data_IF_668216403806
#
_entry.id   IF_668216403806
#
_cell.length_a   1.000
_cell.length_b   1.000
_cell.length_c   1.000
_cell.angle_alpha   90.00
_cell.angle_beta   90.00
_cell.angle_gamma   90.00
#
_symmetry.space_group_name_H-M   'P 1'
#
loop_
_entity.id
_entity.type
_entity.pdbx_description
1 polymer ?
#
# COMPACT_ATOMS: atom_id res chain seq x y z
N UNK A 1 -16.18 -7.73 -0.23
CA UNK A 1 -15.69 -8.82 -1.07
C UNK A 1 -14.47 -9.02 -1.33
N UNK A 2 -13.84 -8.60 -2.41
CA UNK A 2 -11.94 -8.43 -2.45
C UNK A 2 -11.45 -8.38 -1.27
N UNK A 3 -11.59 -7.28 -0.58
CA UNK A 3 -10.91 -6.72 0.52
C UNK A 3 -11.31 -8.09 1.58
N UNK A 4 -12.65 -8.86 1.81
CA UNK A 4 -12.20 -9.58 2.62
C UNK A 4 -11.54 -11.02 2.07
N UNK A 5 -11.63 -11.26 0.88
CA UNK A 5 -11.13 -12.89 0.15
C UNK A 5 -9.29 -12.30 0.96
N UNK A 6 -8.92 -11.15 0.23
CA UNK A 6 -7.46 -10.81 1.12
C UNK A 6 -7.10 -10.97 2.04
N UNK A 7 -7.86 -10.60 3.18
CA UNK A 7 -7.83 -11.05 4.42
C UNK A 7 -7.51 -12.59 4.28
N UNK A 8 -8.69 -13.07 4.10
CA UNK A 8 -8.50 -14.63 4.47
C UNK A 8 -7.22 -15.28 3.50
N UNK A 9 -6.63 -14.81 2.66
CA UNK A 9 -5.24 -15.02 2.15
C UNK A 9 -4.50 -14.68 3.19
N UNK A 10 -4.25 -13.56 3.77
CA UNK A 10 -3.30 -13.06 4.63
C UNK A 10 -3.68 -13.97 6.31
N UNK A 11 -4.75 -14.18 6.79
CA UNK A 11 -4.93 -15.16 7.67
C UNK A 11 -4.45 -16.39 7.33
N UNK A 12 -4.62 -16.84 6.67
CA UNK A 12 -4.18 -18.80 6.17
C UNK A 12 -3.16 -18.43 5.83
N UNK A 13 -2.10 -17.71 6.06
CA UNK A 13 -0.42 -17.93 6.14
C UNK A 13 0.07 -17.87 7.07
N UNK A 14 -0.84 -17.93 8.40
CA UNK A 14 -0.76 -17.45 9.52
C UNK A 14 0.48 -16.10 10.10
N UNK A 15 0.25 -15.29 9.00
CA UNK A 15 0.87 -13.79 9.59
C UNK A 15 -0.27 -12.98 10.31
N UNK A 16 0.25 -12.77 11.37
CA UNK A 16 -0.75 -12.20 12.27
C UNK A 16 0.11 -10.38 12.45
N UNK A 17 -0.73 -9.40 11.96
CA UNK A 17 -0.26 -8.33 11.50
C UNK A 17 -0.69 -7.44 12.76
N UNK A 18 0.45 -6.65 13.58
CA UNK A 18 0.18 -5.95 14.78
C UNK A 18 -0.18 -4.57 14.49
N UNK A 19 0.12 -3.96 13.10
CA UNK A 19 -0.37 -2.68 12.48
C UNK A 19 -0.19 -2.90 10.55
N UNK A 20 -1.57 -1.97 10.65
CA UNK A 20 -1.14 -1.52 9.01
C UNK A 20 -1.48 -0.58 8.86
N UNK A 21 -0.44 -0.38 7.57
CA UNK A 21 0.09 0.66 6.73
C UNK A 21 -0.41 0.85 5.59
N UNK A 22 -1.03 1.85 5.23
CA UNK A 22 -1.74 2.03 4.21
C UNK A 22 -0.83 2.88 3.53
N UNK A 23 -0.75 2.65 2.07
CA UNK A 23 0.11 3.30 0.66
C UNK A 23 -1.41 4.61 1.01
N UNK A 24 -1.18 5.94 1.09
CA UNK A 24 -1.86 6.78 0.90
C UNK A 24 -2.02 7.46 -1.10
N UNK A 25 -2.83 7.49 -1.87
CA UNK A 25 -4.05 7.74 -0.91
C UNK A 25 -4.92 5.99 -1.74
N UNK A 26 -4.75 5.46 -2.38
CA UNK A 26 -5.30 4.54 -2.54
C UNK A 26 -5.56 2.94 -1.81
N UNK A 27 -4.42 3.30 -0.98
CA UNK A 27 -4.35 2.30 0.05
C UNK A 27 -5.18 2.51 1.22
N UNK A 28 -5.84 3.51 1.64
CA UNK A 28 -6.48 3.47 2.56
C UNK A 28 -8.03 3.32 2.53
N UNK A 29 -8.64 2.92 1.91
CA UNK A 29 -9.95 2.22 1.36
C UNK A 29 -9.58 0.74 1.77
N UNK A 30 -8.33 0.01 1.19
CA UNK A 30 -8.47 -1.39 1.35
C UNK A 30 -7.68 -1.22 2.74
N UNK A 31 -6.88 -0.64 3.39
CA UNK A 31 -6.54 -0.98 4.50
C UNK A 31 -8.06 -1.21 5.51
N UNK A 32 -8.47 -0.07 5.28
CA UNK A 32 -9.72 -0.03 6.42
C UNK A 32 -10.00 -0.43 6.32
N UNK A 33 -10.46 -1.56 5.34
CA UNK A 33 -10.96 -2.77 5.27
C UNK A 33 -10.72 -4.27 5.52
N UNK A 34 -9.39 -3.92 5.68
CA UNK A 34 -8.83 -5.22 6.22
C UNK A 34 -8.42 -5.08 7.23
N UNK A 35 -8.18 -4.23 8.20
CA UNK A 35 -7.90 -3.86 9.05
C UNK A 35 -9.25 -4.05 10.33
N UNK A 36 -10.84 -4.45 9.63
CA UNK A 36 -11.92 -4.21 10.06
C UNK A 36 -11.63 -6.18 9.99
N UNK A 37 -11.95 -6.99 8.76
CA UNK A 37 -11.62 -7.87 8.66
C UNK A 37 -10.57 -8.66 9.14
N UNK A 38 -9.27 -8.28 9.32
CA UNK A 38 -8.08 -8.86 10.30
C UNK A 38 -8.51 -8.60 11.94
N UNK A 39 -9.59 -8.12 12.14
CA UNK A 39 -9.32 -7.67 13.95
C UNK A 39 -8.32 -6.52 14.19
N UNK A 40 -7.35 -5.68 13.37
CA UNK A 40 -6.53 -4.91 13.65
C UNK A 40 -6.82 -3.80 14.13
N UNK A 41 -6.36 -3.26 15.35
CA UNK A 41 -6.63 -1.82 15.32
C UNK A 41 -5.92 -0.40 15.12
N UNK A 42 -4.85 -0.52 15.01
CA UNK A 42 -3.79 0.03 15.22
C UNK A 42 -3.64 0.15 13.07
N UNK A 43 -4.00 1.05 12.84
CA UNK A 43 -4.00 1.44 10.94
C UNK A 43 -3.07 3.25 11.27
N UNK A 44 -2.62 2.91 10.36
CA UNK A 44 -1.51 4.01 10.10
C UNK A 44 -1.06 4.33 8.31
N UNK A 45 -0.28 5.28 7.97
CA UNK A 45 -0.19 5.87 6.58
C UNK A 45 0.40 6.22 6.29
N UNK A 46 1.14 5.79 5.16
CA UNK A 46 2.35 6.79 4.83
C UNK A 46 1.83 7.50 3.25
N UNK A 47 2.29 8.70 2.93
CA UNK A 47 1.89 9.36 1.83
C UNK A 47 3.23 9.57 0.79
N UNK A 48 3.14 8.67 -0.06
CA UNK A 48 4.02 8.64 -1.77
C UNK A 48 3.71 8.84 -2.50
N UNK A 49 4.33 9.87 -3.24
CA UNK A 49 4.17 10.10 -4.33
C UNK A 49 5.44 10.28 -5.41
N UNK A 50 5.14 9.68 -7.02
CA UNK A 50 6.00 9.99 -7.89
C UNK A 50 6.25 11.14 -8.14
N UNK A 51 7.58 11.96 -8.34
CA UNK A 51 8.00 13.31 -8.44
C UNK A 51 8.69 13.35 -9.72
N UNK A 52 8.82 13.53 -10.90
CA UNK A 52 9.17 14.64 -11.71
C UNK A 52 9.57 15.74 -11.97
N UNK A 53 11.29 15.87 -12.12
CA UNK A 53 11.51 16.73 -12.21
C UNK A 53 12.00 17.10 -14.02
N UNK A 54 12.20 18.34 -14.32
CA UNK A 54 12.28 18.61 -15.58
C UNK A 54 13.56 18.22 -16.11
N UNK A 55 14.41 18.02 -15.43
CA UNK A 55 15.71 17.35 -15.78
C UNK A 55 15.96 16.18 -15.43
N UNK A 56 15.02 15.57 -14.77
CA UNK A 56 15.07 13.67 -14.99
C UNK A 56 14.19 13.24 -15.74
N UNK A 57 14.54 12.18 -16.27
CA UNK A 57 13.59 11.49 -17.60
C UNK A 57 12.61 10.10 -16.98
N UNK A 58 13.20 9.86 -15.47
CA UNK A 58 12.39 8.86 -14.92
C UNK A 58 12.00 9.44 -13.34
N UNK A 59 10.67 9.21 -13.57
CA UNK A 59 9.96 9.61 -11.79
C UNK A 59 10.64 8.09 -10.72
N UNK A 60 11.15 8.80 -10.02
CA UNK A 60 11.74 8.44 -8.63
C UNK A 60 10.50 8.68 -7.55
N UNK A 61 9.64 7.62 -7.15
CA UNK A 61 8.90 7.57 -6.02
C UNK A 61 9.28 8.51 -4.53
N UNK A 62 8.65 9.68 -3.88
CA UNK A 62 9.33 10.36 -2.79
C UNK A 62 7.99 10.24 -1.97
N UNK A 63 9.11 9.85 -0.68
CA UNK A 63 8.10 9.72 0.61
C UNK A 63 7.60 11.82 0.83
N UNK A 64 6.63 11.80 1.28
CA UNK A 64 5.78 13.09 1.65
C UNK A 64 5.73 13.14 3.04
N UNK A 65 5.76 14.45 3.65
CA UNK A 65 5.59 14.14 5.24
C UNK A 65 5.34 13.55 5.69
N UNK A 66 6.18 12.57 6.28
CA UNK A 66 5.47 11.51 7.21
C UNK A 66 4.41 11.04 8.17
N UNK A 67 3.36 10.37 7.96
CA UNK A 67 2.14 10.18 8.92
C UNK A 67 2.38 9.12 9.59
N UNK A 68 3.61 8.42 9.13
CA UNK A 68 3.78 6.92 10.34
C UNK A 68 4.59 7.47 11.49
N UNK A 69 4.70 7.28 12.85
CA UNK A 69 5.42 7.13 13.80
C UNK A 69 6.70 6.15 13.49
N UNK A 70 7.87 6.16 12.94
CA UNK A 70 8.68 5.04 12.81
C UNK A 70 9.09 4.45 13.98
N UNK A 71 8.71 5.08 14.90
CA UNK A 71 9.70 4.51 16.14
C UNK A 71 8.69 3.42 17.12
N UNK A 72 7.38 4.03 16.84
CA UNK A 72 6.49 2.74 16.79
C UNK A 72 6.51 1.20 16.29
N UNK A 73 7.00 0.93 15.28
CA UNK A 73 6.60 -0.11 14.58
C UNK A 73 8.28 -0.93 14.36
N UNK A 74 9.20 -0.38 15.36
CA UNK A 74 10.22 -1.07 15.84
C UNK A 74 9.79 -2.55 15.79
N UNK A 75 10.22 -3.57 15.78
CA UNK A 75 10.22 -5.04 16.43
C UNK A 75 8.38 -5.64 16.30
N UNK A 76 7.30 -4.38 15.44
CA UNK A 76 6.19 -4.68 15.35
C UNK A 76 6.22 -6.13 13.85
N UNK A 77 4.95 -6.69 13.59
CA UNK A 77 4.62 -7.37 12.26
C UNK A 77 3.90 -6.47 11.75
N UNK A 78 4.29 -5.64 10.74
CA UNK A 78 3.46 -4.41 9.69
C UNK A 78 2.69 -5.22 8.42
N UNK A 79 1.46 -5.05 8.40
CA UNK A 79 1.27 -5.26 6.55
C UNK A 79 1.01 -3.90 6.31
N UNK A 80 1.37 -4.31 4.76
CA UNK A 80 1.89 -2.95 4.46
C UNK A 80 0.59 -3.06 3.22
N UNK A 81 -0.06 -1.95 2.83
CA UNK A 81 -1.76 -2.16 1.99
C UNK A 81 -1.58 -1.11 0.74
N UNK A 82 -1.81 -1.66 -0.08
CA UNK A 82 -2.26 -0.25 -1.07
C UNK A 82 -3.64 -1.29 -1.95
N UNK A 83 -3.65 -0.44 -2.77
CA UNK A 83 -4.90 -1.24 -4.15
C UNK A 83 -4.22 -1.70 -5.38
N UNK A 84 -3.40 -1.41 -5.96
CA UNK A 84 -2.54 -1.90 -6.83
C UNK A 84 -1.00 -1.59 -6.94
N UNK A 85 -0.38 -2.68 -6.97
CA UNK A 85 0.85 -2.47 -7.61
C UNK A 85 1.61 -2.79 -9.08
N UNK A 86 1.55 -1.18 -9.45
CA UNK A 86 1.47 -1.18 -11.07
C UNK A 86 3.25 -1.67 -11.25
N UNK A 87 3.77 -0.58 -11.44
CA UNK A 87 5.09 -0.64 -11.52
C UNK A 87 5.90 -1.26 -10.46
N UNK A 88 5.70 -1.25 -8.99
CA UNK A 88 5.96 -1.82 -7.76
C UNK A 88 7.36 -0.56 -7.18
N UNK A 89 7.39 0.28 -7.57
CA UNK A 89 8.54 1.02 -7.28
C UNK A 89 7.73 1.68 -5.70
N UNK A 90 6.60 2.27 -5.67
CA UNK A 90 5.67 2.87 -4.31
C UNK A 90 6.60 1.34 -3.21
N UNK A 91 6.13 0.42 -3.19
CA UNK A 91 5.45 -0.81 -2.62
C UNK A 91 6.98 -0.63 -2.27
N UNK A 92 8.26 -0.92 -3.38
CA UNK A 92 9.69 -1.32 -3.05
C UNK A 92 9.93 -0.16 -1.82
N UNK A 93 9.65 0.88 -2.01
CA UNK A 93 10.30 1.71 -1.00
C UNK A 93 9.98 1.75 -0.20
N UNK A 94 8.28 1.90 0.74
CA UNK A 94 7.72 1.58 1.52
C UNK A 94 8.25 0.45 2.48
N UNK A 95 8.18 -0.66 1.63
CA UNK A 95 8.92 -2.09 2.37
C UNK A 95 10.24 -1.49 2.98
N UNK A 96 11.49 -0.95 1.81
CA UNK A 96 12.52 -0.37 2.46
C UNK A 96 12.51 0.31 3.79
N UNK A 97 11.71 1.37 3.89
CA UNK A 97 11.67 2.57 4.40
C UNK A 97 11.73 1.81 6.46
N UNK A 98 10.36 0.79 6.21
CA UNK A 98 9.57 0.09 7.44
C UNK A 98 10.78 -0.86 7.66
N UNK A 99 11.59 -1.88 6.72
CA UNK A 99 11.98 -3.08 7.03
C UNK A 99 13.66 -2.30 7.51
N UNK A 100 13.81 -1.00 7.33
CA UNK A 100 14.88 -0.06 7.96
C UNK A 100 14.76 0.41 9.38
N UNK A 101 13.48 0.11 9.74
CA UNK A 101 13.09 0.49 11.22
C UNK A 101 12.78 -0.37 11.81
N UNK A 102 12.95 -1.50 11.82
CA UNK A 102 13.29 -2.46 12.18
C UNK A 102 12.03 -3.44 12.44
N UNK A 103 11.07 -3.29 11.39
CA UNK A 103 9.43 -3.51 11.38
C UNK A 103 9.70 -5.47 10.54
N UNK A 104 9.22 -6.56 11.23
CA UNK A 104 8.95 -7.29 10.06
C UNK A 104 7.53 -7.10 9.10
N UNK A 105 7.77 -6.81 8.04
CA UNK A 105 7.05 -6.46 6.80
C UNK A 105 6.40 -7.50 5.92
N UNK A 106 4.59 -7.55 5.65
CA UNK A 106 4.86 -8.61 4.54
C UNK A 106 4.09 -7.16 3.88
N UNK A 107 3.39 -7.50 2.61
CA UNK A 107 2.52 -6.36 1.65
C UNK A 107 1.39 -7.30 0.92
N UNK A 108 0.31 -6.33 1.11
CA UNK A 108 -1.09 -6.53 0.26
C UNK A 108 -1.62 -6.05 -0.49
N UNK A 109 -2.17 -6.17 -1.68
CA UNK A 109 -2.90 -5.47 -2.53
C UNK A 109 -3.96 -6.41 -3.30
N UNK A 110 -5.07 -5.81 -3.94
CA UNK A 110 -6.22 -5.78 -4.29
C UNK A 110 -5.47 -6.82 -5.57
N UNK A 111 -4.83 -5.50 -6.40
CA UNK A 111 -4.37 -5.95 -8.10
C UNK A 111 -2.71 -5.94 -7.57
N UNK A 112 -2.33 -6.85 -8.21
CA UNK A 112 -1.15 -6.89 -8.98
C UNK A 112 -1.12 -6.81 -10.44
N UNK A 113 0.39 -6.49 -11.15
CA UNK A 113 0.68 -6.40 -12.84
C UNK A 113 1.64 -7.00 -13.01
N UNK A 114 1.74 -7.38 -14.12
CA UNK A 114 2.91 -8.87 -14.05
C UNK A 114 3.82 -7.86 -14.56
N UNK A 115 3.74 -6.67 -14.78
CA UNK A 115 5.22 -5.67 -15.28
C UNK A 115 5.65 -5.07 -14.14
N UNK A 116 5.05 -5.06 -12.57
CA UNK A 116 5.28 -5.08 -11.61
C UNK A 116 7.01 -5.67 -11.05
N UNK A 117 8.04 -4.97 -11.19
CA UNK A 117 9.18 -5.19 -10.48
C UNK A 117 9.14 -5.57 -9.14
N UNK A 118 7.84 -5.82 -7.84
CA UNK A 118 8.32 -5.69 -6.67
C UNK A 118 7.24 -6.92 -7.06
N UNK A 119 7.34 -8.11 -6.36
CA UNK A 119 6.60 -9.11 -5.93
C UNK A 119 5.83 -9.45 -4.55
N UNK A 120 4.19 -9.04 -4.40
CA UNK A 120 4.01 -8.50 -3.23
C UNK A 120 3.59 -9.59 -2.16
N UNK A 121 3.50 -10.04 -1.22
CA UNK A 121 3.59 -11.05 -0.48
C UNK A 121 1.68 -11.83 -0.66
N UNK A 122 1.29 -11.08 -0.80
CA UNK A 122 -0.37 -10.99 -1.03
C UNK A 122 -0.97 -10.48 -2.13
N UNK A 123 -1.72 -10.93 -2.89
CA UNK A 123 -2.28 -9.85 -4.10
C UNK A 123 -3.86 -11.10 -4.56
N UNK A 124 -5.23 -10.20 -4.24
CA UNK A 124 -6.09 -10.85 -4.71
C UNK A 124 -6.03 -11.25 -6.25
N UNK A 125 -5.40 -10.68 -7.17
CA UNK A 125 -5.52 -11.12 -7.90
C UNK A 125 -4.56 -9.93 -9.22
N UNK A 126 -3.94 -11.15 -10.23
CA UNK A 126 -2.85 -10.52 -11.48
C UNK A 126 -3.77 -9.52 -12.20
N UNK A 127 -3.72 -8.72 -12.83
CA UNK A 127 -4.45 -8.36 -14.20
C UNK A 127 -2.84 -7.30 -15.10
N UNK A 128 -3.81 -7.28 -16.18
CA UNK A 128 -2.82 -6.58 -16.99
C UNK A 128 -3.55 -5.80 -17.96
N UNK A 129 -4.15 -4.97 -17.09
CA UNK A 129 -5.45 -3.86 -17.65
C UNK A 129 -5.19 -2.50 -16.61
N UNK A 130 -6.03 -1.32 -17.64
CA UNK A 130 -5.83 -0.12 -16.30
C UNK A 130 -7.06 -0.74 -15.23
N UNK A 131 -7.26 -0.25 -14.28
CA UNK A 131 -8.15 -0.90 -12.81
C UNK A 131 -8.87 0.35 -12.99
N UNK A 132 -10.28 0.68 -12.63
CA UNK A 132 -10.65 1.61 -12.36
C UNK A 132 -11.08 1.27 -10.93
N UNK A 133 -11.28 2.21 -9.65
CA UNK A 133 -11.49 1.47 -8.28
C UNK A 133 -12.64 2.89 -8.58
N UNK A 134 -13.59 2.11 -7.23
CA UNK A 134 -15.16 3.39 -7.13
C UNK A 134 -14.97 4.52 -6.31
N UNK A 135 -13.51 4.44 -5.62
CA UNK A 135 -13.03 5.68 -5.46
C UNK A 135 -12.25 6.77 -5.50
N UNK A 136 -12.19 6.41 -7.19
CA UNK A 136 -11.40 7.26 -8.31
C UNK A 136 -12.19 6.71 -9.79
N UNK A 137 -13.15 6.39 -9.36
CA UNK A 137 -13.91 6.57 -11.10
C UNK A 137 -14.35 7.70 -11.39
N UNK A 138 -14.50 8.99 -10.93
CA UNK A 138 -15.23 10.44 -10.83
C UNK A 138 -13.90 11.04 -10.86
N UNK A 139 -14.03 12.43 -11.39
CA UNK A 139 -13.27 13.25 -11.19
C UNK A 139 -13.22 14.07 -9.81
N UNK A 140 -12.73 14.66 -9.77
CA UNK A 140 -12.16 15.44 -8.01
C UNK A 140 -13.73 16.56 -8.20
N UNK A 141 -14.18 17.02 -6.93
CA UNK A 141 -15.42 18.07 -7.13
C UNK A 141 -14.82 19.09 -6.92
N UNK A 142 -13.90 19.08 -6.62
CA UNK A 142 -13.00 21.00 -6.57
C UNK A 142 -11.52 20.80 -7.49
N UNK A 143 -11.99 21.69 -8.16
CA UNK A 143 -10.62 21.94 -9.12
C UNK A 143 -9.56 22.41 -8.37
N UNK A 144 -8.42 22.18 -8.86
CA UNK A 144 -6.82 22.37 -7.97
C UNK A 144 -6.40 23.22 -8.98
N UNK A 145 -5.90 24.34 -8.83
CA UNK A 145 -4.86 24.83 -9.58
C UNK A 145 -3.41 24.23 -9.68
N UNK A 146 -2.54 23.97 -10.48
CA UNK A 146 -1.32 23.10 -10.73
C UNK A 146 -1.32 21.64 -10.26
#
# INVERSE_FOLDING_TARGET
MASRELATMVAASGFRPDVLVAVARGGLVTAGALAYALGVKLADAMNVEFYTDVATTLPDPVLLAPMLDSDSIAGRRVLVVDDVADSGRTMELVMDILLANGAEVRSAVLYTKPTSIFQVDFAWKSVDAWIVFPWSALPPVLERAG
#
